data_IF_926424623693
#
_entry.id   IF_926424623693
#
_cell.length_a   1.000
_cell.length_b   1.000
_cell.length_c   1.000
_cell.angle_alpha   90.00
_cell.angle_beta   90.00
_cell.angle_gamma   90.00
#
_symmetry.space_group_name_H-M   'P 1'
#
loop_
_entity.id
_entity.type
_entity.pdbx_description
1 polymer ?
#
# COMPACT_ATOMS: atom_id res chain seq x y z
N UNK A 1 6.05 10.64 -15.83
CA UNK A 1 5.52 9.38 -15.49
C UNK A 1 5.46 9.78 -14.04
N UNK A 2 4.49 9.24 -13.31
CA UNK A 2 4.56 9.03 -11.87
C UNK A 2 4.94 7.88 -11.07
N UNK A 3 6.53 7.92 -10.97
CA UNK A 3 7.00 6.93 -10.39
C UNK A 3 6.35 6.36 -9.23
N UNK A 4 5.98 5.10 -9.01
CA UNK A 4 5.13 4.24 -7.75
C UNK A 4 6.50 4.39 -6.77
N UNK A 5 6.81 4.64 -5.75
CA UNK A 5 7.64 4.60 -4.62
C UNK A 5 7.46 3.65 -3.49
N UNK A 6 6.96 2.63 -4.22
CA UNK A 6 6.43 1.02 -3.41
C UNK A 6 6.73 0.29 -4.02
N UNK A 7 7.50 -0.67 -3.79
CA UNK A 7 7.75 -1.69 -3.96
C UNK A 7 6.54 -3.27 -5.00
N UNK A 8 5.06 -2.44 -4.55
CA UNK A 8 4.06 -3.40 -4.67
C UNK A 8 3.17 -2.68 -4.98
N UNK A 9 1.86 -2.80 -5.70
CA UNK A 9 0.79 -1.39 -5.96
C UNK A 9 -0.35 -2.57 -6.10
N UNK A 10 -1.97 -2.23 -5.53
CA UNK A 10 -3.17 -2.54 -5.28
C UNK A 10 -4.23 -2.11 -5.62
N UNK A 11 -5.38 -2.46 -6.41
CA UNK A 11 -6.03 -1.53 -6.57
C UNK A 11 -7.23 -1.21 -5.60
N UNK A 12 -7.65 -0.15 -5.72
CA UNK A 12 -8.65 0.35 -4.57
C UNK A 12 -9.72 -0.68 -4.25
N UNK A 13 -10.09 -1.11 -4.96
CA UNK A 13 -11.44 -2.57 -5.22
C UNK A 13 -10.77 -3.72 -4.36
N UNK A 14 -9.53 -3.93 -4.54
CA UNK A 14 -8.97 -5.38 -4.02
C UNK A 14 -8.88 -5.14 -2.76
N UNK A 15 -8.52 -3.84 -2.15
CA UNK A 15 -8.10 -3.45 -0.88
C UNK A 15 -9.56 -2.73 0.10
N UNK A 16 -10.36 -2.57 -0.69
CA UNK A 16 -11.72 -2.42 -0.03
C UNK A 16 -12.30 -3.93 -0.01
N UNK A 17 -11.98 -4.52 -0.67
CA UNK A 17 -12.72 -6.11 -0.74
C UNK A 17 -11.83 -6.98 0.17
N UNK A 18 -10.88 -6.80 0.80
CA UNK A 18 -9.86 -7.99 1.70
C UNK A 18 -8.98 -7.07 2.02
N UNK A 19 -9.15 -5.72 3.14
CA UNK A 19 -7.56 -4.78 3.48
C UNK A 19 -6.93 -5.61 4.67
N UNK A 20 -7.05 -6.40 4.99
CA UNK A 20 -6.63 -7.33 5.82
C UNK A 20 -5.32 -8.24 5.36
N UNK A 21 -5.74 -9.04 3.75
CA UNK A 21 -5.10 -9.71 2.84
C UNK A 21 -3.93 -8.93 2.37
N UNK A 22 -4.21 -7.69 1.81
CA UNK A 22 -3.38 -6.77 1.37
C UNK A 22 -2.67 -6.22 2.80
N UNK A 23 -3.12 -6.09 3.72
CA UNK A 23 -1.87 -5.82 4.90
C UNK A 23 -0.53 -7.15 4.91
N UNK A 24 -1.59 -8.12 4.79
CA UNK A 24 -0.69 -8.98 5.11
C UNK A 24 0.46 -9.46 3.40
N UNK A 25 0.17 -9.20 2.76
CA UNK A 25 1.33 -9.64 1.92
C UNK A 25 1.95 -8.44 1.75
N UNK A 26 1.75 -7.30 1.80
CA UNK A 26 2.57 -5.99 1.83
C UNK A 26 4.24 -6.18 3.14
N UNK A 27 4.04 -7.04 4.00
CA UNK A 27 4.33 -7.27 5.52
C UNK A 27 5.08 -6.31 6.09
N UNK A 28 6.52 -5.81 5.84
CA UNK A 28 6.97 -4.52 6.20
C UNK A 28 7.06 -2.97 5.13
N UNK A 29 6.27 -3.30 3.81
CA UNK A 29 7.33 -2.74 2.97
C UNK A 29 5.32 -1.68 2.35
N UNK A 30 6.15 -0.73 1.90
CA UNK A 30 4.50 0.15 1.53
C UNK A 30 3.74 -0.48 0.53
N UNK A 31 3.08 -0.52 -0.01
CA UNK A 31 2.07 -0.60 -0.89
C UNK A 31 1.44 0.50 -1.76
N UNK A 32 1.50 0.80 -2.92
CA UNK A 32 0.34 2.14 -3.78
C UNK A 32 -0.04 1.57 -3.57
N UNK A 33 -1.49 2.50 -3.35
CA UNK A 33 -2.95 2.10 -3.67
C UNK A 33 -3.40 3.00 -4.95
N UNK A 34 -3.78 2.01 -6.40
CA UNK A 34 -4.23 2.36 -7.26
C UNK A 34 -5.72 2.77 -7.18
N UNK A 35 -6.37 3.87 -7.86
CA UNK A 35 -7.56 4.73 -8.34
C UNK A 35 -7.34 4.59 -9.94
N UNK A 36 -8.14 3.69 -10.40
CA UNK A 36 -8.52 3.82 -12.26
C UNK A 36 -7.11 4.23 -12.79
N UNK A 37 -5.79 3.22 -12.26
CA UNK A 37 -4.81 3.12 -12.63
C UNK A 37 -3.75 4.16 -12.19
N UNK A 38 -4.24 4.91 -11.51
CA UNK A 38 -3.70 6.47 -10.93
C UNK A 38 -3.40 6.23 -9.29
N UNK A 39 -2.03 6.22 -8.67
CA UNK A 39 -1.30 6.18 -7.66
C UNK A 39 -2.47 7.52 -6.75
N UNK A 40 -3.06 6.90 -6.09
CA UNK A 40 -3.81 7.61 -4.86
C UNK A 40 -2.98 7.77 -3.36
N UNK A 41 -2.68 7.25 -2.96
CA UNK A 41 -1.82 7.03 -1.82
C UNK A 41 -1.18 5.62 -2.02
N UNK A 42 -0.77 5.57 -0.41
CA UNK A 42 0.45 4.45 0.07
C UNK A 42 -0.27 4.02 1.16
N UNK A 43 0.08 2.42 0.92
CA UNK A 43 -0.93 1.95 2.37
C UNK A 43 0.59 0.92 3.47
N UNK A 44 0.92 1.14 4.57
CA UNK A 44 2.23 0.27 5.49
C UNK A 44 1.06 -0.26 6.55
N UNK A 45 1.97 -1.25 7.34
CA UNK A 45 1.53 -1.77 8.11
C UNK A 45 1.75 -1.04 9.76
N UNK A 46 0.98 -1.23 10.65
CA UNK A 46 1.43 -0.20 11.81
C UNK A 46 2.92 -0.84 12.28
N UNK A 47 3.33 -1.95 11.89
CA UNK A 47 4.80 -2.32 12.52
C UNK A 47 5.44 -1.61 11.64
N UNK A 48 5.44 -1.66 10.23
CA UNK A 48 6.34 -1.07 9.32
C UNK A 48 6.62 0.31 9.92
N UNK A 49 5.42 1.15 10.36
CA UNK A 49 5.33 2.72 10.45
C UNK A 49 5.97 2.96 12.27
N UNK A 50 6.18 2.33 12.77
CA UNK A 50 7.15 2.27 13.69
C UNK A 50 7.82 2.33 13.75
N UNK A 51 9.07 2.23 12.74
CA UNK A 51 9.88 2.86 12.10
C UNK A 51 10.46 4.02 11.39
N UNK A 52 9.65 4.19 10.75
CA UNK A 52 9.22 5.81 10.08
C UNK A 52 8.95 6.86 11.24
N UNK A 53 8.39 6.23 12.72
CA UNK A 53 8.03 7.46 13.28
C UNK A 53 9.39 7.81 13.90
N UNK A 54 10.12 8.81 13.45
CA UNK A 54 11.30 9.59 14.52
C UNK A 54 10.53 11.01 14.17
#
# INVERSE_FOLDING_TARGET
MNAILAPSSVGISELKANPTAVLEASGDQPVAILNRNKPVGYLLTAEACKGHAR
#
